data_IF_622011507880
#
_entry.id   IF_622011507880
#
_cell.length_a   1.000
_cell.length_b   1.000
_cell.length_c   1.000
_cell.angle_alpha   90.00
_cell.angle_beta   90.00
_cell.angle_gamma   90.00
#
_symmetry.space_group_name_H-M   'P 1'
#
loop_
_entity.id
_entity.type
_entity.pdbx_description
1 polymer ?
#
# COMPACT_ATOMS: atom_id res chain seq x y z
N UNK A 1 47.63 -1.33 -11.41
CA UNK A 1 45.91 -1.48 -10.43
C UNK A 1 45.24 -2.37 -11.29
N UNK A 2 44.66 -3.17 -10.37
CA UNK A 2 42.88 -3.91 -11.20
C UNK A 2 42.33 -3.12 -11.48
N UNK A 3 41.70 -2.90 -12.60
CA UNK A 3 40.21 -2.44 -12.71
C UNK A 3 39.22 -2.57 -12.05
N UNK A 4 38.55 -1.43 -11.61
CA UNK A 4 37.23 -1.09 -10.90
C UNK A 4 35.91 -2.23 -11.35
N UNK A 5 35.54 -3.29 -10.61
CA UNK A 5 34.51 -3.82 -11.13
C UNK A 5 33.83 -3.59 -10.09
N UNK A 6 32.03 -3.29 -10.60
CA UNK A 6 31.55 -3.18 -9.60
C UNK A 6 29.61 -2.72 -10.27
N UNK A 7 28.52 -3.04 -9.08
CA UNK A 7 27.24 -2.09 -9.71
C UNK A 7 26.61 -1.53 -8.45
N UNK A 8 25.77 -0.66 -8.47
CA UNK A 8 25.01 -0.06 -7.72
C UNK A 8 24.18 0.65 -8.13
N UNK A 9 22.92 0.27 -7.40
CA UNK A 9 21.76 1.33 -7.53
C UNK A 9 21.36 2.24 -6.48
N UNK A 10 20.66 3.37 -7.20
CA UNK A 10 20.02 3.77 -6.10
C UNK A 10 18.47 4.47 -6.74
N UNK A 11 17.69 4.99 -5.65
CA UNK A 11 15.97 5.70 -6.18
C UNK A 11 15.98 6.58 -4.88
N UNK A 12 15.76 8.06 -5.14
CA UNK A 12 15.21 8.90 -4.46
C UNK A 12 13.75 9.36 -4.58
N UNK A 13 12.76 9.13 -3.95
CA UNK A 13 11.39 9.38 -4.05
C UNK A 13 10.74 9.83 -2.94
N UNK A 14 10.85 11.15 -2.71
CA UNK A 14 9.91 11.99 -1.88
C UNK A 14 8.99 12.74 -2.00
N UNK A 15 7.93 12.73 -1.46
CA UNK A 15 6.39 13.07 -1.75
C UNK A 15 6.89 14.60 -1.16
N UNK A 16 7.13 14.92 -0.11
CA UNK A 16 6.92 16.39 0.66
C UNK A 16 7.84 16.76 -0.08
N UNK A 17 9.39 16.86 -0.47
CA UNK A 17 9.73 17.92 -1.74
C UNK A 17 9.79 17.82 -2.66
N UNK A 18 9.02 16.88 -3.55
CA UNK A 18 8.56 16.57 -4.63
C UNK A 18 9.61 15.82 -5.26
N UNK A 19 10.94 15.10 -4.66
CA UNK A 19 11.91 14.67 -5.83
C UNK A 19 11.81 13.17 -6.13
N UNK A 20 11.70 13.09 -7.53
CA UNK A 20 11.53 11.58 -8.09
C UNK A 20 13.18 11.48 -8.88
N UNK A 21 14.04 10.82 -8.35
CA UNK A 21 15.34 10.51 -9.63
C UNK A 21 15.91 9.10 -9.13
N UNK A 22 16.81 8.81 -9.81
CA UNK A 22 17.61 7.42 -9.88
C UNK A 22 18.68 7.23 -10.36
N UNK A 23 19.48 5.99 -10.04
CA UNK A 23 20.49 5.70 -11.07
C UNK A 23 21.42 4.32 -10.76
N UNK A 24 21.13 3.68 -11.96
CA UNK A 24 21.43 2.01 -11.73
C UNK A 24 23.22 2.55 -12.45
N UNK A 25 24.13 1.58 -12.30
CA UNK A 25 25.15 1.77 -12.95
C UNK A 25 26.25 0.32 -12.73
N UNK A 26 26.75 -0.11 -14.05
CA UNK A 26 27.56 -1.46 -13.46
C UNK A 26 28.92 -1.15 -14.68
N UNK A 27 29.92 -1.68 -14.05
CA UNK A 27 31.24 -1.12 -14.15
C UNK A 27 32.30 -2.38 -14.58
N UNK A 28 32.17 -2.49 -15.50
CA UNK A 28 33.60 -3.51 -15.82
C UNK A 28 35.04 -3.05 -16.56
N UNK A 29 35.84 -3.24 -16.23
CA UNK A 29 36.97 -2.81 -16.16
C UNK A 29 36.98 -1.28 -16.77
N UNK A 30 37.22 -0.89 -17.85
CA UNK A 30 37.33 0.62 -18.46
C UNK A 30 36.05 1.21 -18.67
N UNK A 31 34.90 0.08 -18.48
CA UNK A 31 33.55 -0.06 -19.54
C UNK A 31 32.85 0.50 -18.25
N UNK A 32 31.88 1.59 -18.33
CA UNK A 32 30.65 1.76 -16.98
C UNK A 32 29.76 2.08 -17.97
N UNK A 33 28.10 1.53 -18.04
CA UNK A 33 27.49 1.92 -18.37
C UNK A 33 26.26 1.58 -17.41
N UNK A 34 25.07 2.43 -17.83
CA UNK A 34 24.41 3.19 -16.64
C UNK A 34 22.98 3.43 -17.53
N UNK A 35 21.89 3.89 -16.08
CA UNK A 35 20.79 4.47 -16.81
C UNK A 35 20.49 5.77 -15.81
N UNK A 36 20.17 6.69 -15.75
CA UNK A 36 19.87 8.16 -14.59
C UNK A 36 18.87 8.40 -15.14
N UNK A 37 17.60 9.14 -14.10
CA UNK A 37 16.53 9.77 -14.24
C UNK A 37 16.41 11.13 -13.40
N UNK A 38 15.67 11.58 -13.78
CA UNK A 38 15.38 12.80 -12.79
C UNK A 38 13.50 13.11 -13.44
N UNK A 39 12.50 13.29 -12.42
CA UNK A 39 11.34 13.51 -12.75
C UNK A 39 11.12 15.22 -12.40
N UNK A 40 10.97 16.05 -13.20
CA UNK A 40 10.67 17.60 -13.18
C UNK A 40 9.57 17.71 -12.71
N UNK A 41 9.18 19.15 -12.38
CA UNK A 41 7.75 19.59 -11.53
C UNK A 41 6.65 19.78 -13.22
N UNK A 42 7.43 19.69 -14.29
CA UNK A 42 6.40 20.13 -15.27
C UNK A 42 5.45 18.37 -15.46
N UNK A 43 6.06 17.36 -14.88
CA UNK A 43 5.63 16.23 -14.81
C UNK A 43 6.49 15.07 -16.26
N UNK A 44 7.01 15.75 -16.68
CA UNK A 44 8.23 14.85 -17.34
C UNK A 44 9.18 14.15 -16.57
N UNK A 45 9.50 13.49 -17.29
CA UNK A 45 10.69 11.76 -16.83
C UNK A 45 11.70 11.89 -18.22
N UNK A 46 12.81 12.70 -17.37
CA UNK A 46 14.45 12.60 -17.95
C UNK A 46 14.93 11.65 -18.14
N UNK A 47 15.13 10.31 -18.83
CA UNK A 47 15.90 9.60 -18.80
C UNK A 47 16.90 9.51 -19.82
N UNK A 48 18.14 9.43 -18.93
CA UNK A 48 19.72 8.98 -19.47
C UNK A 48 20.36 7.94 -19.78
N UNK A 49 20.30 7.43 -21.03
CA UNK A 49 21.07 5.87 -20.71
C UNK A 49 22.56 6.06 -21.47
N UNK A 50 23.17 5.31 -21.01
CA UNK A 50 24.65 5.75 -21.17
C UNK A 50 26.06 4.46 -21.14
N UNK A 51 27.10 4.71 -21.89
CA UNK A 51 27.78 4.28 -21.89
C UNK A 51 29.42 5.23 -21.77
N UNK A 52 30.30 5.02 -21.00
CA UNK A 52 31.54 5.28 -20.67
C UNK A 52 32.49 4.72 -20.67
N UNK A 53 33.58 5.34 -21.96
CA UNK A 53 34.80 4.43 -21.71
C UNK A 53 36.42 5.09 -22.07
N UNK A 54 36.77 4.23 -23.11
CA UNK A 54 38.60 5.43 -23.26
C UNK A 54 37.93 6.53 -24.20
N UNK A 55 36.84 6.23 -24.83
CA UNK A 55 36.45 7.30 -26.01
C UNK A 55 35.51 8.51 -25.44
N UNK A 56 35.27 8.01 -24.10
CA UNK A 56 34.49 8.97 -23.72
C UNK A 56 33.28 8.91 -23.03
N UNK A 57 32.13 9.64 -22.47
CA UNK A 57 30.51 9.48 -22.04
C UNK A 57 29.94 9.52 -23.18
N UNK A 58 28.87 8.75 -23.57
CA UNK A 58 28.26 8.62 -25.19
C UNK A 58 26.53 8.25 -24.87
N UNK A 59 25.95 9.54 -24.19
CA UNK A 59 24.54 9.20 -23.54
C UNK A 59 23.18 9.25 -25.00
N UNK A 60 22.29 8.43 -24.26
CA UNK A 60 21.08 8.56 -25.24
C UNK A 60 20.01 9.44 -24.09
N UNK A 61 19.44 10.26 -24.57
CA UNK A 61 18.52 11.16 -23.72
C UNK A 61 17.20 10.91 -24.44
N UNK A 62 16.16 10.12 -23.52
CA UNK A 62 14.49 10.51 -23.66
C UNK A 62 13.81 11.36 -23.17
N UNK A 63 12.64 11.86 -23.40
CA UNK A 63 11.59 12.55 -22.36
C UNK A 63 10.41 12.18 -22.29
N UNK A 64 9.89 11.41 -21.50
CA UNK A 64 8.88 10.66 -21.63
C UNK A 64 7.58 11.27 -20.37
N UNK A 65 6.13 11.32 -20.22
CA UNK A 65 5.98 11.63 -19.34
C UNK A 65 5.56 10.99 -18.14
N UNK A 66 6.22 11.65 -17.21
CA UNK A 66 6.49 11.05 -16.18
C UNK A 66 4.98 10.28 -15.36
N UNK A 67 4.79 9.37 -14.79
CA UNK A 67 3.80 8.47 -14.36
C UNK A 67 3.22 9.03 -12.91
N UNK A 68 4.10 10.18 -12.34
CA UNK A 68 3.81 10.72 -11.52
C UNK A 68 2.67 11.64 -11.36
N UNK A 69 1.95 11.73 -12.84
CA UNK A 69 0.50 12.49 -12.31
C UNK A 69 -0.34 11.37 -11.50
N UNK A 70 -0.31 9.92 -11.89
CA UNK A 70 -1.42 9.61 -12.33
C UNK A 70 -1.05 8.46 -10.91
N UNK A 71 0.29 8.54 -10.30
CA UNK A 71 0.48 7.93 -9.10
C UNK A 71 -0.07 9.43 -7.87
N UNK A 72 0.61 10.66 -8.02
CA UNK A 72 0.37 11.57 -7.07
C UNK A 72 -1.00 11.61 -6.83
N UNK A 73 -1.48 11.67 -8.28
CA UNK A 73 -3.40 11.67 -7.98
C UNK A 73 -3.49 10.38 -7.06
N UNK A 74 -3.29 9.15 -7.22
CA UNK A 74 -3.41 8.19 -6.24
C UNK A 74 -3.19 8.65 -4.90
N UNK A 75 -2.25 8.78 -4.67
CA UNK A 75 -1.88 9.14 -3.06
C UNK A 75 -2.60 10.62 -2.89
N UNK A 76 -3.23 10.99 -3.15
CA UNK A 76 -3.96 12.47 -2.83
C UNK A 76 -5.43 11.75 -2.85
N UNK A 77 -5.70 10.76 -3.42
CA UNK A 77 -7.02 10.00 -3.29
C UNK A 77 -6.91 9.25 -2.14
N UNK A 78 -5.81 8.33 -1.98
CA UNK A 78 -5.79 7.97 -0.57
C UNK A 78 -6.01 8.72 0.53
N UNK A 79 -5.01 9.84 0.62
CA UNK A 79 -4.81 10.76 1.75
C UNK A 79 -6.75 11.14 1.94
N UNK A 80 -7.18 11.55 1.43
CA UNK A 80 -8.99 11.27 1.62
C UNK A 80 -9.52 10.43 2.52
N UNK A 81 -8.59 9.42 2.65
CA UNK A 81 -8.68 8.28 3.76
C UNK A 81 -8.45 7.68 5.05
N UNK A 82 -7.34 9.19 5.00
CA UNK A 82 -6.34 8.93 6.21
C UNK A 82 -7.71 9.04 7.42
N UNK A 83 -8.17 9.88 7.82
CA UNK A 83 -9.48 9.41 8.79
C UNK A 83 -10.57 8.78 8.52
N UNK A 84 -9.94 7.34 7.76
CA UNK A 84 -11.41 6.45 7.17
C UNK A 84 -11.00 5.22 8.05
N UNK A 85 -11.91 4.29 8.52
CA UNK A 85 -11.47 2.98 9.27
C UNK A 85 -12.45 2.03 8.36
N UNK A 86 -12.14 0.63 8.41
CA UNK A 86 -12.96 -0.54 7.20
C UNK A 86 -13.58 -1.23 8.61
N UNK A 87 -14.75 -1.45 8.91
CA UNK A 87 -15.09 -3.06 9.69
C UNK A 87 -15.45 -4.09 8.90
N UNK A 88 -14.79 -4.82 9.00
CA UNK A 88 -14.65 -5.88 8.15
C UNK A 88 -15.31 -7.37 8.92
N UNK A 89 -15.74 -8.05 8.35
CA UNK A 89 -16.76 -9.19 8.99
C UNK A 89 -17.95 -8.95 9.48
N UNK A 90 -18.84 -8.21 9.10
CA UNK A 90 -20.40 -8.02 8.94
C UNK A 90 -21.16 -8.33 8.16
N UNK A 91 -21.25 -9.10 7.41
CA UNK A 91 -21.54 -9.73 6.48
C UNK A 91 -22.82 -10.60 5.94
N UNK A 92 -23.95 -9.84 5.41
CA UNK A 92 -25.62 -10.59 5.88
C UNK A 92 -25.88 -10.22 6.60
N UNK A 93 -26.16 -9.23 7.30
CA UNK A 93 -26.77 -8.30 8.10
C UNK A 93 -26.94 -7.31 7.53
N UNK A 94 -28.77 -7.21 7.73
CA UNK A 94 -28.87 -5.77 6.47
C UNK A 94 -29.87 -4.95 7.81
N UNK A 95 -30.06 -3.76 7.38
CA UNK A 95 -30.97 -2.39 8.53
C UNK A 95 -29.66 -2.62 10.24
N UNK A 96 -28.13 -2.65 9.67
CA UNK A 96 -27.50 -2.42 10.79
C UNK A 96 -27.69 -0.77 11.49
N UNK A 97 -27.99 -0.99 12.98
CA UNK A 97 -28.03 0.24 13.93
C UNK A 97 -26.71 0.93 13.93
N UNK A 98 -26.53 1.63 12.92
CA UNK A 98 -24.82 2.15 12.97
C UNK A 98 -24.74 2.91 14.19
N UNK A 99 -25.42 3.49 15.00
CA UNK A 99 -25.25 4.16 16.43
C UNK A 99 -25.26 3.13 17.60
N UNK A 100 -26.04 1.93 17.41
CA UNK A 100 -25.82 1.24 18.35
C UNK A 100 -24.20 0.52 18.41
N UNK A 101 -23.95 -0.22 17.06
CA UNK A 101 -22.45 -0.49 16.17
C UNK A 101 -21.35 0.33 16.92
N UNK A 102 -21.89 1.97 16.94
CA UNK A 102 -20.30 2.87 16.88
C UNK A 102 -20.57 2.88 18.75
N UNK A 103 -21.40 2.91 19.66
CA UNK A 103 -21.40 2.97 20.74
C UNK A 103 -20.76 1.62 21.71
N UNK A 104 -21.13 0.56 21.01
CA UNK A 104 -20.59 -0.95 21.38
C UNK A 104 -19.05 -0.55 21.25
N UNK A 105 -18.49 -0.54 19.78
CA UNK A 105 -17.35 -0.60 19.40
C UNK A 105 -16.31 -0.18 20.39
N UNK A 106 -16.83 1.64 20.46
CA UNK A 106 -16.16 2.52 20.83
C UNK A 106 -15.80 1.93 22.44
N UNK A 107 -16.79 1.60 23.19
CA UNK A 107 -16.58 0.81 24.24
C UNK A 107 -15.63 0.08 24.46
N UNK A 108 -16.18 -1.00 23.60
CA UNK A 108 -14.77 -2.01 23.87
C UNK A 108 -13.32 -2.01 23.33
N UNK A 109 -13.57 -1.19 22.62
CA UNK A 109 -12.06 -0.47 22.07
C UNK A 109 -11.34 0.75 23.34
N UNK A 110 -12.18 0.90 24.07
CA UNK A 110 -12.15 2.29 25.00
C UNK A 110 -11.98 3.61 24.09
N UNK A 111 -12.48 3.77 23.10
CA UNK A 111 -12.46 4.93 22.23
C UNK A 111 -14.04 5.61 23.00
N UNK A 112 -13.43 7.28 22.27
CA UNK A 112 -14.88 7.96 22.19
C UNK A 112 -15.71 7.97 21.25
N UNK A 113 -16.99 7.59 21.76
CA UNK A 113 -18.28 7.19 20.13
C UNK A 113 -18.22 8.98 19.60
N UNK A 114 -18.12 9.91 19.84
CA UNK A 114 -18.43 11.34 19.16
C UNK A 114 -17.14 10.78 17.82
N UNK A 115 -16.23 10.80 18.29
CA UNK A 115 -14.77 10.66 17.15
C UNK A 115 -15.03 9.81 16.36
N UNK A 116 -16.19 9.39 15.97
CA UNK A 116 -16.97 8.40 14.64
C UNK A 116 -17.76 10.07 14.30
N UNK A 117 -17.78 10.38 12.76
CA UNK A 117 -19.17 11.14 12.62
C UNK A 117 -19.49 10.86 11.46
N UNK A 118 -19.43 9.90 10.77
CA UNK A 118 -19.98 9.15 10.16
C UNK A 118 -19.81 7.71 10.05
N UNK A 119 -21.22 6.69 9.46
CA UNK A 119 -21.23 5.37 9.00
C UNK A 119 -21.42 5.23 8.05
N UNK A 120 -20.88 4.58 7.01
CA UNK A 120 -21.63 4.04 5.51
C UNK A 120 -21.66 2.77 5.46
N UNK A 121 -22.38 1.95 5.36
CA UNK A 121 -22.82 0.45 4.78
C UNK A 121 -21.87 0.66 3.26
N UNK A 122 -20.89 -0.23 3.13
CA UNK A 122 -20.62 -0.38 2.10
C UNK A 122 -20.96 -2.15 1.47
N UNK A 123 -22.22 -2.31 0.49
CA UNK A 123 -22.07 -3.68 0.35
C UNK A 123 -21.18 -4.65 -0.84
N UNK A 124 -20.92 -5.82 -0.30
CA UNK A 124 -19.99 -6.85 -0.85
C UNK A 124 -20.05 -6.93 -2.35
N UNK A 125 -18.92 -7.04 -3.06
CA UNK A 125 -19.76 -7.41 -4.63
C UNK A 125 -20.13 -9.19 -4.12
N UNK A 126 -20.44 -9.88 -5.79
CA UNK A 126 -20.74 -10.93 -5.34
C UNK A 126 -19.97 -11.49 -5.11
N UNK A 127 -20.50 -12.32 -3.91
CA UNK A 127 -19.66 -13.47 -3.50
C UNK A 127 -18.61 -13.00 -2.22
N UNK A 128 -18.55 -11.98 -2.23
CA UNK A 128 -17.47 -10.78 -0.96
C UNK A 128 -18.87 -10.26 0.06
N UNK A 129 -17.99 -10.33 1.36
CA UNK A 129 -18.37 -9.45 2.53
C UNK A 129 -18.76 -8.10 2.23
N UNK A 130 -19.52 -7.31 2.81
CA UNK A 130 -19.35 -5.95 2.92
C UNK A 130 -18.73 -5.45 3.67
N UNK A 131 -18.84 -4.37 4.36
CA UNK A 131 -18.13 -3.48 5.38
C UNK A 131 -18.46 -2.22 5.90
N UNK A 132 -18.23 -1.70 6.95
CA UNK A 132 -19.07 -0.63 7.33
C UNK A 132 -17.71 0.12 7.44
N UNK A 133 -17.92 1.37 6.51
CA UNK A 133 -16.61 2.66 6.60
C UNK A 133 -17.35 3.43 7.44
N UNK A 134 -16.45 3.98 8.40
CA UNK A 134 -16.21 4.39 9.64
C UNK A 134 -15.57 5.97 9.29
N UNK A 135 -16.27 7.34 9.61
CA UNK A 135 -15.41 8.30 9.52
C UNK A 135 -15.05 9.40 10.46
N UNK A 136 -13.88 9.31 10.93
CA UNK A 136 -13.34 9.97 12.16
C UNK A 136 -13.38 11.30 11.96
N UNK A 137 -13.09 11.77 13.22
CA UNK A 137 -12.67 13.55 13.20
C UNK A 137 -11.62 13.88 12.44
N UNK A 138 -10.62 12.66 12.92
CA UNK A 138 -9.30 13.10 12.24
C UNK A 138 -8.55 11.94 11.97
N UNK A 139 -7.42 11.91 11.48
CA UNK A 139 -6.54 11.05 11.26
C UNK A 139 -5.69 9.66 12.33
N UNK A 140 -5.49 10.71 13.18
CA UNK A 140 -5.02 11.09 14.53
C UNK A 140 -6.06 9.53 15.18
N UNK A 141 -8.01 10.25 15.64
CA UNK A 141 -8.55 9.08 16.09
C UNK A 141 -8.57 7.98 15.10
N UNK A 142 -8.37 7.73 13.85
CA UNK A 142 -8.57 6.93 12.84
C UNK A 142 -7.06 5.86 13.50
N UNK A 143 -6.28 6.68 14.04
CA UNK A 143 -4.88 5.55 13.62
C UNK A 143 -5.17 4.78 15.36
N UNK A 144 -5.49 5.79 16.45
CA UNK A 144 -6.08 4.74 17.97
C UNK A 144 -7.18 4.10 17.93
N UNK A 145 -8.08 4.27 17.12
CA UNK A 145 -8.63 3.17 16.68
C UNK A 145 -8.53 1.99 16.02
N UNK A 146 -7.60 2.03 15.12
CA UNK A 146 -6.85 1.03 14.27
C UNK A 146 -6.04 0.05 15.72
N UNK A 147 -5.15 1.04 16.23
CA UNK A 147 -4.10 0.35 17.26
C UNK A 147 -4.60 0.04 18.48
N UNK A 148 -5.91 0.66 19.00
CA UNK A 148 -6.97 -0.41 19.87
C UNK A 148 -7.33 -1.88 19.62
N UNK A 149 -7.79 -1.78 18.45
CA UNK A 149 -8.59 -3.21 17.56
C UNK A 149 -7.44 -3.92 17.33
N UNK A 150 -6.31 -3.92 17.02
CA UNK A 150 -4.72 -4.77 17.04
C UNK A 150 -5.11 -5.38 18.16
N UNK A 151 -4.99 -5.10 19.42
CA UNK A 151 -4.68 -5.34 20.89
C UNK A 151 -5.85 -6.40 21.36
N UNK A 152 -6.80 -6.09 20.83
CA UNK A 152 -8.32 -7.38 21.38
C UNK A 152 -8.90 -7.88 19.95
N UNK A 153 -9.43 -9.17 20.67
CA UNK A 153 -10.47 -9.91 19.84
C UNK A 153 -11.64 -9.46 19.68
N UNK A 154 -12.23 -8.85 18.70
CA UNK A 154 -13.18 -8.57 17.95
C UNK A 154 -14.22 -9.75 17.65
N UNK A 155 -15.36 -10.27 17.61
CA UNK A 155 -16.39 -10.59 17.44
C UNK A 155 -17.60 -10.14 16.88
N UNK A 156 -18.47 -10.86 16.11
CA UNK A 156 -19.85 -9.87 15.75
C UNK A 156 -20.73 -10.17 16.99
N UNK A 157 -20.78 -11.03 17.63
CA UNK A 157 -21.88 -11.03 18.83
C UNK A 157 -21.47 -10.21 20.15
N UNK A 158 -20.09 -9.53 19.88
CA UNK A 158 -19.54 -8.96 20.85
C UNK A 158 -20.56 -6.97 20.27
N UNK A 159 -20.44 -6.91 18.85
CA UNK A 159 -20.79 -5.82 18.41
C UNK A 159 -22.79 -5.73 17.89
N UNK A 160 -22.86 -6.98 17.80
CA UNK A 160 -24.57 -7.33 16.79
C UNK A 160 -24.22 -8.66 17.45
N UNK A 161 -25.28 -8.47 18.87
CA UNK A 161 -25.58 -9.85 19.91
C UNK A 161 -26.46 -10.42 19.07
N UNK A 162 -27.76 -10.19 18.46
CA UNK A 162 -28.53 -10.57 17.69
C UNK A 162 -28.15 -11.18 16.15
N UNK A 163 -27.05 -11.38 15.35
CA UNK A 163 -26.29 -11.56 14.18
C UNK A 163 -26.62 -12.88 14.26
N UNK A 164 -27.43 -13.33 12.54
CA UNK A 164 -27.95 -14.20 12.47
C UNK A 164 -26.92 -15.63 12.17
N UNK A 165 -27.14 -16.95 13.59
CA UNK A 165 -26.55 -17.79 13.49
C UNK A 165 -25.36 -18.63 12.05
N UNK A 166 -25.55 -17.85 10.91
CA UNK A 166 -24.42 -18.28 9.67
C UNK A 166 -22.85 -17.78 10.18
N UNK A 167 -22.85 -17.28 11.43
CA UNK A 167 -21.47 -16.53 11.67
C UNK A 167 -21.16 -17.30 12.75
N UNK A 168 -21.74 -18.81 13.09
CA UNK A 168 -20.99 -19.55 14.11
C UNK A 168 -19.59 -20.61 13.28
N UNK A 169 -19.40 -20.40 12.03
CA UNK A 169 -18.57 -21.25 11.52
C UNK A 169 -17.19 -20.64 11.52
N UNK A 170 -16.34 -20.18 12.77
CA UNK A 170 -15.26 -19.41 12.46
C UNK A 170 -15.02 -18.27 11.67
N UNK A 171 -16.00 -17.42 11.39
CA UNK A 171 -16.23 -16.39 10.57
C UNK A 171 -16.97 -15.41 11.36
N UNK A 172 -16.82 -15.46 12.45
CA UNK A 172 -17.32 -14.76 13.44
C UNK A 172 -16.32 -13.57 13.94
N UNK A 173 -15.49 -13.20 13.56
CA UNK A 173 -13.93 -12.84 13.84
C UNK A 173 -14.49 -11.32 13.26
N UNK A 174 -14.58 -10.14 13.59
CA UNK A 174 -14.40 -8.55 13.04
C UNK A 174 -13.15 -8.19 13.19
N UNK A 175 -12.33 -7.28 11.98
CA UNK A 175 -11.56 -6.16 12.05
C UNK A 175 -11.78 -5.04 11.51
N UNK A 176 -11.08 -4.27 12.47
CA UNK A 176 -10.51 -2.79 11.90
C UNK A 176 -9.41 -2.98 11.41
N UNK A 177 -9.53 -2.18 9.96
CA UNK A 177 -8.38 -1.60 9.28
C UNK A 177 -8.52 -0.51 8.76
N UNK A 178 -7.39 0.28 8.34
CA UNK A 178 -7.27 1.85 7.53
C UNK A 178 -8.18 1.25 6.02
N UNK A 179 -8.87 2.51 5.59
CA UNK A 179 -10.04 2.32 4.74
C UNK A 179 -8.82 2.84 3.24
N UNK A 180 -8.95 2.02 2.16
CA UNK A 180 -8.41 1.86 0.87
C UNK A 180 -8.89 2.23 0.16
N UNK A 181 -8.65 3.05 -1.12
CA UNK A 181 -9.21 3.25 -2.25
C UNK A 181 -9.38 1.83 -3.03
N UNK A 182 -10.31 2.42 -3.97
CA UNK A 182 -10.71 0.95 -4.88
C UNK A 182 -9.45 0.54 -5.81
N UNK A 183 -8.76 1.57 -5.96
CA UNK A 183 -7.34 1.30 -6.46
C UNK A 183 -6.08 0.87 -6.12
N UNK A 184 -5.36 0.98 -4.96
CA UNK A 184 -5.04 0.57 -3.91
C UNK A 184 -5.67 -1.13 -3.21
N UNK A 185 -6.76 -1.20 -2.84
CA UNK A 185 -7.53 -2.51 -2.71
C UNK A 185 -7.33 -3.65 -3.82
N UNK A 186 -6.66 -3.28 -4.96
CA UNK A 186 -6.69 -3.68 -6.03
C UNK A 186 -5.06 -4.22 -6.15
N UNK A 187 -4.22 -3.12 -5.89
CA UNK A 187 -2.86 -3.63 -5.99
C UNK A 187 -2.48 -4.34 -5.03
N UNK A 188 -3.04 -4.22 -4.00
CA UNK A 188 -2.92 -4.88 -2.32
C UNK A 188 -3.15 -6.18 -2.64
N UNK A 189 -4.31 -6.65 -3.62
CA UNK A 189 -4.70 -7.50 -3.50
C UNK A 189 -4.16 -8.51 -4.32
N UNK A 190 -4.18 -7.88 -5.89
CA UNK A 190 -2.97 -8.44 -6.34
C UNK A 190 -1.73 -8.57 -6.34
N UNK A 191 -1.05 -8.20 -5.27
CA UNK A 191 0.48 -8.26 -4.67
C UNK A 191 0.56 -9.39 -4.07
N UNK A 192 -0.66 -9.58 -3.13
CA UNK A 192 -0.76 -10.71 -2.38
C UNK A 192 -1.49 -11.97 -2.97
N UNK A 193 -1.89 -11.86 -3.86
CA UNK A 193 -1.92 -13.07 -4.90
C UNK A 193 -1.11 -13.27 -5.56
N UNK A 194 0.10 -12.74 -5.72
CA UNK A 194 0.90 -12.91 -7.08
C UNK A 194 2.10 -13.17 -6.01
N UNK A 195 2.60 -12.42 -4.82
CA UNK A 195 3.97 -12.40 -4.50
C UNK A 195 4.05 -13.33 -3.12
N UNK A 196 3.01 -13.84 -2.77
CA UNK A 196 2.22 -14.11 -1.66
C UNK A 196 3.41 -15.39 -1.04
N UNK A 197 3.52 -15.96 -2.29
CA UNK A 197 4.18 -17.49 -2.01
C UNK A 197 5.86 -16.99 -1.87
N UNK A 198 6.55 -16.14 -1.92
CA UNK A 198 7.77 -15.61 -1.89
C UNK A 198 8.12 -14.62 -0.91
N UNK A 199 6.97 -13.91 -1.27
CA UNK A 199 6.54 -12.58 0.44
C UNK A 199 6.69 -12.57 1.39
N UNK A 200 7.50 -13.02 2.53
CA UNK A 200 6.75 -12.77 4.39
C UNK A 200 5.01 -12.14 4.03
N UNK A 201 5.94 -10.80 4.21
CA UNK A 201 4.88 -10.01 4.37
C UNK A 201 4.40 -8.74 3.26
N UNK A 202 3.27 -8.34 2.98
CA UNK A 202 2.59 -7.45 1.95
C UNK A 202 1.51 -7.10 2.60
N UNK A 203 1.94 -5.64 3.09
CA UNK A 203 1.03 -4.55 3.84
C UNK A 203 1.03 -3.40 3.42
N UNK A 204 -0.51 -2.50 3.72
CA UNK A 204 -0.16 -1.41 3.65
C UNK A 204 0.14 -0.43 4.56
N UNK A 205 0.70 0.80 4.86
CA UNK A 205 1.13 1.58 5.38
C UNK A 205 1.57 2.90 4.94
N UNK A 206 1.10 4.45 5.09
CA UNK A 206 1.57 5.65 5.22
C UNK A 206 1.42 5.80 3.71
N UNK A 207 -0.11 5.25 3.41
CA UNK A 207 -0.44 5.39 1.32
C UNK A 207 0.51 4.93 0.53
N UNK A 208 1.45 3.94 1.05
CA UNK A 208 2.22 2.90 0.21
C UNK A 208 1.63 1.50 0.42
N UNK A 209 1.62 0.69 -0.46
CA UNK A 209 2.04 -0.73 -0.35
C UNK A 209 3.21 -0.96 -0.13
N UNK A 210 4.05 -2.24 0.52
CA UNK A 210 5.40 -2.61 1.09
C UNK A 210 5.12 -4.33 0.93
N UNK A 211 6.13 -4.57 0.54
CA UNK A 211 6.36 -6.18 0.03
C UNK A 211 8.16 -6.46 1.22
N UNK A 212 8.21 -7.65 2.12
CA UNK A 212 9.84 -8.20 2.10
C UNK A 212 9.46 -9.53 2.52
N UNK A 213 10.64 -10.53 1.69
CA UNK A 213 10.77 -11.70 1.82
C UNK A 213 10.53 -11.99 3.04
N UNK A 214 11.37 -11.38 4.01
CA UNK A 214 11.61 -12.00 5.49
C UNK A 214 12.06 -11.18 5.97
N UNK A 215 12.23 -11.45 7.21
CA UNK A 215 12.22 -10.68 8.68
C UNK A 215 13.54 -9.82 8.70
N UNK A 216 14.65 -9.82 7.81
CA UNK A 216 16.07 -9.02 8.00
C UNK A 216 16.17 -8.72 6.50
N UNK A 217 15.24 -9.01 5.29
CA UNK A 217 15.48 -8.88 4.06
C UNK A 217 15.31 -6.95 3.79
N UNK A 218 15.42 -6.29 2.70
CA UNK A 218 14.90 -5.09 2.23
C UNK A 218 13.06 -4.91 2.04
N UNK A 219 12.72 -3.72 2.76
CA UNK A 219 11.38 -3.68 1.89
C UNK A 219 11.22 -3.08 0.81
N UNK A 220 10.71 -3.40 0.20
CA UNK A 220 10.11 -2.67 -1.05
C UNK A 220 8.81 -2.36 -1.19
N UNK A 221 8.82 -1.02 -2.26
CA UNK A 221 7.69 -0.17 -2.54
C UNK A 221 6.77 -0.96 -3.29
N UNK A 222 5.54 -1.09 -3.54
CA UNK A 222 5.01 -1.26 -4.87
C UNK A 222 3.83 -0.58 -4.81
N UNK A 223 4.09 0.46 -6.42
CA UNK A 223 3.27 1.35 -6.53
C UNK A 223 2.14 0.93 -7.56
N UNK A 224 2.41 0.09 -8.45
CA UNK A 224 1.24 -0.07 -9.27
C UNK A 224 1.57 -1.88 -9.62
N UNK A 225 0.33 -2.17 -10.52
CA UNK A 225 0.36 -3.57 -11.16
C UNK A 225 1.68 -4.00 -11.53
N UNK A 226 2.51 -3.01 -12.59
CA UNK A 226 3.99 -3.18 -13.04
C UNK A 226 4.77 -3.63 -12.17
N UNK A 227 4.76 -2.98 -10.98
CA UNK A 227 5.68 -3.48 -9.80
C UNK A 227 5.80 -5.01 -9.04
N UNK A 228 4.65 -5.24 -9.20
CA UNK A 228 4.14 -6.66 -9.15
C UNK A 228 4.84 -7.74 -10.19
N UNK A 229 4.60 -7.24 -11.24
CA UNK A 229 5.05 -8.22 -13.06
C UNK A 229 6.58 -8.40 -12.59
N UNK A 230 7.72 -6.89 -12.25
CA UNK A 230 8.56 -6.72 -12.34
C UNK A 230 8.94 -7.87 -10.53
N UNK A 231 8.76 -7.66 -9.89
CA UNK A 231 8.95 -8.38 -8.81
C UNK A 231 8.82 -9.86 -8.66
N UNK A 232 7.89 -10.60 -9.20
CA UNK A 232 7.30 -11.94 -9.94
C UNK A 232 8.58 -12.30 -10.45
N UNK A 233 8.85 -11.75 -11.96
CA UNK A 233 9.93 -12.04 -12.78
C UNK A 233 11.28 -12.57 -12.40
N UNK A 234 11.27 -11.19 -11.10
CA UNK A 234 13.09 -11.29 -10.67
C UNK A 234 13.31 -12.30 -9.52
N UNK A 235 12.02 -13.12 -8.96
CA UNK A 235 11.99 -14.07 -8.36
C UNK A 235 12.36 -15.73 -9.32
N UNK A 236 11.44 -15.29 -10.11
CA UNK A 236 11.63 -16.78 -11.04
C UNK A 236 13.18 -16.85 -11.50
N UNK A 237 13.84 -15.57 -11.25
CA UNK A 237 15.19 -15.88 -11.84
C UNK A 237 16.23 -15.67 -10.55
N UNK A 238 15.81 -16.15 -9.31
CA UNK A 238 16.86 -16.05 -8.16
C UNK A 238 17.36 -17.21 -8.11
N UNK A 239 18.40 -17.73 -7.99
CA UNK A 239 19.26 -19.00 -8.12
C UNK A 239 18.47 -19.85 -6.23
#
# INVERSE_FOLDING_TARGET
>A
MEPANYKFSYKVSDYESGSDFGHVENRQDDKAEGTYFVVLLDGTKQVVEYEADEDGFKPRISVIPADTASSRAGELEQKQYSNKIELTGISGIDNINHHQVTKILASKLDMDANSVKSIKQIEGRKGKDGYLLLELSDETESEKWIQAAKMKILKINDILPNAPMIYNEGKDRITLSRALTKTNKIILWNAKKQLGSEYKYIWFKNGHIFARKGDKDKITTIRCIEDIQILAKKSLFSP
#
